data_IF_844298465085
#
_entry.id   IF_844298465085
#
_cell.length_a   1.000
_cell.length_b   1.000
_cell.length_c   1.000
_cell.angle_alpha   90.00
_cell.angle_beta   90.00
_cell.angle_gamma   90.00
#
_symmetry.space_group_name_H-M   'P 1'
#
loop_
_entity.id
_entity.type
_entity.pdbx_description
1 polymer ?
#
# COMPACT_ATOMS: atom_id res chain seq x y z
N UNK A 1 12.23 5.19 -52.03
CA UNK A 1 13.01 6.12 -50.89
C UNK A 1 12.59 5.31 -49.21
N UNK A 2 13.06 3.97 -49.12
CA UNK A 2 13.74 3.24 -48.58
C UNK A 2 14.75 3.96 -47.85
N UNK A 3 14.80 4.16 -46.68
CA UNK A 3 15.71 3.54 -45.62
C UNK A 3 15.44 3.58 -44.01
N UNK A 4 15.12 2.86 -43.47
CA UNK A 4 16.18 1.89 -42.21
C UNK A 4 16.67 2.88 -41.23
N UNK A 5 15.98 2.66 -40.05
CA UNK A 5 16.88 2.56 -39.15
C UNK A 5 15.86 1.74 -38.21
N UNK A 6 16.97 0.39 -38.35
CA UNK A 6 16.83 -0.39 -37.03
C UNK A 6 18.33 -0.59 -36.14
N UNK A 7 17.87 -0.58 -34.87
CA UNK A 7 19.27 -0.83 -34.00
C UNK A 7 18.51 -1.38 -32.81
N UNK A 8 17.92 -3.02 -32.72
CA UNK A 8 18.99 -3.93 -32.20
C UNK A 8 19.50 -3.10 -31.15
N UNK A 9 19.12 -3.71 -29.52
CA UNK A 9 19.87 -3.76 -28.99
C UNK A 9 19.36 -5.30 -28.13
N UNK A 10 19.96 -6.54 -28.17
CA UNK A 10 20.56 -7.72 -28.10
C UNK A 10 19.48 -7.97 -26.47
N UNK A 11 18.80 -8.86 -26.37
CA UNK A 11 18.66 -9.63 -25.70
C UNK A 11 20.01 -9.96 -24.79
N UNK A 12 20.10 -9.64 -23.66
CA UNK A 12 20.85 -10.54 -22.48
C UNK A 12 19.38 -11.44 -21.72
N UNK A 13 19.28 -12.38 -22.09
CA UNK A 13 19.16 -13.41 -20.73
C UNK A 13 19.99 -13.52 -20.06
N UNK A 14 20.16 -13.17 -19.06
CA UNK A 14 20.63 -13.60 -18.09
C UNK A 14 19.08 -14.10 -17.13
N UNK A 15 18.63 -14.90 -17.39
CA UNK A 15 17.89 -15.73 -16.61
C UNK A 15 18.38 -16.23 -15.09
N UNK A 16 18.38 -14.50 -14.54
CA UNK A 16 18.58 -14.25 -12.87
C UNK A 16 17.43 -14.86 -12.81
N UNK A 17 16.99 -15.77 -12.18
CA UNK A 17 15.62 -16.50 -11.41
C UNK A 17 16.24 -15.20 -9.93
N UNK A 18 16.06 -13.70 -9.83
CA UNK A 18 15.56 -13.34 -8.95
C UNK A 18 14.23 -14.06 -7.83
N UNK A 19 14.94 -15.06 -7.39
CA UNK A 19 14.07 -15.55 -6.39
C UNK A 19 14.33 -14.57 -5.24
N UNK A 20 13.66 -13.69 -5.14
CA UNK A 20 13.17 -12.78 -3.67
C UNK A 20 13.12 -14.04 -2.74
N UNK A 21 14.55 -13.78 -1.91
CA UNK A 21 14.39 -14.34 -0.36
C UNK A 21 12.77 -14.12 -0.15
N UNK A 22 12.49 -15.20 0.34
CA UNK A 22 11.19 -15.43 1.12
C UNK A 22 11.63 -14.74 2.62
N UNK A 23 10.80 -13.92 2.97
CA UNK A 23 11.10 -12.80 4.36
C UNK A 23 11.13 -13.60 5.36
N UNK A 24 11.63 -14.88 5.49
CA UNK A 24 11.43 -15.09 6.91
C UNK A 24 12.90 -16.46 7.27
N UNK A 25 14.28 -15.19 6.79
CA UNK A 25 15.44 -15.86 7.40
C UNK A 25 16.65 -14.89 7.53
N UNK A 26 15.74 -14.20 8.53
CA UNK A 26 17.06 -13.28 9.44
C UNK A 26 16.49 -12.62 10.80
N UNK A 27 15.26 -12.46 10.74
CA UNK A 27 14.76 -11.76 11.70
C UNK A 27 14.41 -12.68 13.29
N UNK A 28 14.45 -14.37 12.77
CA UNK A 28 13.60 -14.92 14.39
C UNK A 28 14.20 -14.75 15.49
N UNK A 29 15.26 -14.24 15.94
CA UNK A 29 16.12 -13.61 16.76
C UNK A 29 15.52 -12.26 17.70
N UNK A 30 15.04 -11.26 16.81
CA UNK A 30 14.53 -9.78 17.77
C UNK A 30 13.20 -9.50 18.07
N UNK A 31 13.33 -10.60 19.97
CA UNK A 31 11.78 -10.40 20.35
C UNK A 31 11.18 -11.14 20.50
N UNK A 32 10.60 -11.73 21.59
CA UNK A 32 9.44 -12.51 21.84
C UNK A 32 8.03 -12.90 21.18
N UNK A 33 7.82 -14.27 20.48
CA UNK A 33 6.50 -14.57 19.75
C UNK A 33 5.56 -13.51 20.33
N UNK A 34 4.82 -13.38 19.37
CA UNK A 34 3.31 -12.81 19.96
C UNK A 34 2.67 -13.88 20.69
N UNK A 35 2.62 -13.33 22.07
CA UNK A 35 1.99 -14.50 23.33
C UNK A 35 0.67 -13.94 23.42
N UNK A 36 -0.21 -14.84 23.28
CA UNK A 36 -1.61 -14.91 23.25
C UNK A 36 -2.41 -14.73 25.10
N UNK A 37 -1.75 -13.86 25.41
CA UNK A 37 -2.36 -13.52 26.72
C UNK A 37 -2.73 -12.03 26.61
N UNK A 38 -4.03 -11.86 27.49
CA UNK A 38 -5.50 -11.29 27.02
C UNK A 38 -5.23 -10.26 28.16
N UNK A 39 -4.31 -9.18 27.18
CA UNK A 39 -4.49 -8.03 28.51
C UNK A 39 -6.02 -7.24 27.68
N UNK A 40 -6.98 -7.17 28.69
CA UNK A 40 -8.33 -6.91 28.15
C UNK A 40 -8.83 -5.57 28.42
N UNK A 41 -8.48 -4.41 28.35
CA UNK A 41 -8.71 -3.24 28.52
C UNK A 41 -8.20 -2.12 27.83
N UNK A 42 -7.01 -2.51 26.90
CA UNK A 42 -6.69 -1.31 25.47
C UNK A 42 -6.69 -2.25 24.50
N UNK A 43 -7.34 -3.31 24.21
CA UNK A 43 -7.02 -4.16 23.23
C UNK A 43 -7.20 -3.23 21.56
N UNK A 44 -6.34 -2.70 21.12
CA UNK A 44 -6.18 -2.04 19.95
C UNK A 44 -6.23 -3.49 18.73
N UNK A 45 -7.00 -3.98 17.78
CA UNK A 45 -7.42 -4.93 17.13
C UNK A 45 -7.13 -4.70 15.53
N UNK A 46 -5.95 -5.22 15.42
CA UNK A 46 -5.39 -5.13 13.95
C UNK A 46 -5.34 -3.80 13.35
N UNK A 47 -6.01 -3.02 12.77
CA UNK A 47 -5.30 -1.83 11.72
C UNK A 47 -5.73 -0.90 12.68
N UNK A 48 -4.94 -0.08 12.97
CA UNK A 48 -4.42 1.06 13.54
C UNK A 48 -5.14 2.68 12.79
N UNK A 49 -5.51 3.53 13.51
CA UNK A 49 -5.79 4.79 13.52
C UNK A 49 -5.31 6.18 13.95
N UNK A 50 -3.87 6.46 13.04
CA UNK A 50 -3.52 7.58 13.13
C UNK A 50 -4.27 8.78 14.04
N UNK A 51 -4.69 9.09 14.01
CA UNK A 51 -5.95 10.37 14.31
C UNK A 51 -6.16 9.78 15.87
N UNK A 52 -5.87 8.59 16.47
CA UNK A 52 -5.85 8.24 17.53
C UNK A 52 -4.89 8.09 18.49
N UNK A 53 -3.54 8.58 18.12
CA UNK A 53 -1.92 8.20 18.29
C UNK A 53 -1.60 9.60 18.22
N UNK A 54 -1.28 10.48 19.59
CA UNK A 54 -0.41 12.06 19.65
C UNK A 54 0.33 12.23 19.41
N UNK A 55 1.56 10.75 19.86
CA UNK A 55 3.04 11.16 19.82
C UNK A 55 3.61 9.78 19.31
N UNK A 56 4.68 9.43 19.23
CA UNK A 56 5.88 8.57 18.59
C UNK A 56 5.90 7.64 19.85
N UNK A 57 6.25 7.80 20.89
CA UNK A 57 5.97 7.33 22.33
C UNK A 57 5.37 6.58 22.63
N UNK A 58 3.45 6.97 22.10
CA UNK A 58 2.41 6.55 22.33
C UNK A 58 2.31 5.42 21.51
N UNK A 59 2.83 5.84 19.83
CA UNK A 59 3.00 4.23 18.96
C UNK A 59 3.41 3.68 19.40
N UNK A 60 4.63 3.60 19.68
CA UNK A 60 5.46 2.63 20.81
C UNK A 60 5.29 1.68 21.64
N UNK A 61 3.91 2.37 22.02
CA UNK A 61 3.62 1.21 23.04
C UNK A 61 2.21 0.63 22.68
N UNK A 62 2.39 0.18 21.20
CA UNK A 62 1.25 -0.44 20.20
C UNK A 62 2.09 -1.45 19.20
N UNK A 63 3.24 -1.01 18.98
CA UNK A 63 4.07 -1.71 17.75
C UNK A 63 5.62 -1.23 17.99
N UNK A 64 6.63 -2.23 18.11
CA UNK A 64 7.92 -2.08 17.87
C UNK A 64 8.27 -1.67 16.50
N UNK A 65 9.52 -0.70 17.01
CA UNK A 65 10.00 -0.26 15.88
C UNK A 65 11.38 -0.37 16.51
N UNK A 66 12.25 -1.39 15.31
CA UNK A 66 13.60 -1.41 15.19
C UNK A 66 14.45 -0.89 13.88
N UNK A 67 15.28 -0.12 14.45
CA UNK A 67 16.25 0.57 12.90
C UNK A 67 17.53 0.04 13.04
N UNK A 68 18.39 0.09 11.84
CA UNK A 68 19.52 -0.89 11.47
C UNK A 68 20.13 0.20 10.21
N UNK A 69 21.24 0.84 11.08
CA UNK A 69 21.87 1.70 10.92
C UNK A 69 23.38 1.09 10.11
N UNK A 70 23.37 0.97 8.79
CA UNK A 70 24.96 0.62 8.33
C UNK A 70 25.84 1.75 8.12
N UNK A 71 26.44 1.24 9.36
CA UNK A 71 27.77 2.30 9.75
C UNK A 71 29.01 2.21 8.94
N UNK A 72 28.78 1.08 8.21
CA UNK A 72 29.97 0.95 7.51
C UNK A 72 30.47 1.99 6.20
N UNK A 73 28.96 2.84 6.30
CA UNK A 73 29.40 3.86 4.85
C UNK A 73 30.03 5.24 5.61
N UNK A 74 30.25 5.19 6.99
CA UNK A 74 31.05 6.41 7.26
C UNK A 74 32.52 7.07 6.83
N UNK A 75 33.09 6.20 5.94
CA UNK A 75 34.45 7.25 5.55
C UNK A 75 33.93 6.84 4.10
N UNK A 76 32.92 7.46 3.46
CA UNK A 76 32.98 8.22 1.89
C UNK A 76 31.43 8.50 1.78
N UNK A 77 31.74 10.04 1.18
CA UNK A 77 29.92 10.30 0.83
C UNK A 77 28.86 9.98 0.30
N UNK A 78 28.53 8.59 0.58
CA UNK A 78 28.07 7.82 0.19
C UNK A 78 26.61 7.05 0.91
N UNK A 79 25.39 7.40 0.39
CA UNK A 79 24.19 7.51 1.61
C UNK A 79 24.44 6.32 2.19
N UNK A 80 23.79 6.52 3.64
CA UNK A 80 23.56 5.92 4.82
C UNK A 80 22.77 4.71 4.79
N UNK A 81 23.02 3.62 4.44
CA UNK A 81 22.10 2.29 4.26
C UNK A 81 21.21 2.12 5.34
N UNK A 82 19.94 2.36 5.62
CA UNK A 82 19.51 2.30 6.61
C UNK A 82 17.87 1.03 6.45
N UNK A 83 17.29 0.83 7.10
CA UNK A 83 16.19 0.24 7.45
C UNK A 83 15.47 0.04 8.77
N UNK A 84 14.20 0.12 8.77
CA UNK A 84 12.94 0.12 9.77
C UNK A 84 12.70 -1.00 9.33
N UNK A 85 12.48 -1.56 10.75
CA UNK A 85 11.12 -2.93 10.78
C UNK A 85 10.10 -2.74 12.17
N UNK A 86 9.09 -2.73 11.70
CA UNK A 86 7.98 -2.52 12.28
C UNK A 86 7.13 -3.99 12.78
N UNK A 87 6.96 -4.22 13.95
CA UNK A 87 5.94 -5.28 13.97
C UNK A 87 4.84 -4.76 14.97
N UNK A 88 3.38 -5.40 14.76
CA UNK A 88 2.20 -5.47 15.38
C UNK A 88 1.74 -6.45 15.65
N UNK A 89 1.56 -6.52 16.81
CA UNK A 89 0.71 -8.00 17.38
C UNK A 89 -0.74 -7.28 18.01
N UNK A 90 -1.60 -8.18 16.93
CA UNK A 90 -3.01 -7.88 17.57
C UNK A 90 -3.58 -9.84 17.32
N UNK A 91 -3.90 -10.13 18.64
CA UNK A 91 -5.24 -11.46 18.72
C UNK A 91 -3.95 -12.64 18.04
N UNK A 92 -3.25 -12.78 18.52
CA UNK A 92 -2.69 -14.33 18.59
C UNK A 92 -1.74 -13.58 16.65
N UNK A 93 -2.03 -12.31 15.95
CA UNK A 93 -1.52 -12.59 14.92
C UNK A 93 -0.57 -11.62 14.72
N UNK A 94 0.77 -11.83 13.96
CA UNK A 94 1.49 -10.52 13.73
C UNK A 94 1.50 -9.99 12.08
N UNK A 95 1.54 -8.79 12.20
CA UNK A 95 1.99 -8.29 10.44
C UNK A 95 3.88 -7.91 11.38
N UNK A 96 4.54 -7.29 10.11
CA UNK A 96 5.90 -7.45 10.08
C UNK A 96 5.85 -6.13 8.92
N UNK A 97 6.50 -5.09 8.99
CA UNK A 97 6.64 -3.95 7.96
C UNK A 97 8.00 -3.95 7.65
N UNK A 98 9.35 -3.98 6.52
CA UNK A 98 10.45 -3.59 6.34
C UNK A 98 10.40 -2.70 5.36
N UNK A 99 11.36 -1.61 5.45
CA UNK A 99 11.55 -0.31 5.20
C UNK A 99 12.40 0.11 4.87
N UNK A 100 13.29 -0.49 3.63
CA UNK A 100 14.52 0.15 3.64
C UNK A 100 14.72 1.22 2.49
N UNK A 101 15.98 2.64 2.86
CA UNK A 101 16.73 3.07 2.17
C UNK A 101 16.44 2.80 0.64
N UNK A 102 16.32 3.33 0.15
CA UNK A 102 16.40 3.00 -1.74
C UNK A 102 15.51 3.98 -2.48
N UNK A 103 15.03 3.74 -3.32
CA UNK A 103 14.38 4.81 -4.53
C UNK A 103 12.75 4.38 -3.87
N UNK A 104 12.60 6.04 -4.61
CA UNK A 104 11.22 6.70 -3.97
C UNK A 104 10.29 6.84 -5.11
N UNK A 105 9.19 7.05 -5.14
CA UNK A 105 8.08 6.91 -5.84
C UNK A 105 8.38 8.45 -6.99
N UNK A 106 8.70 9.56 -6.38
CA UNK A 106 9.71 10.47 -7.08
C UNK A 106 10.58 10.25 -7.88
N UNK A 107 11.36 9.20 -7.72
CA UNK A 107 12.66 9.14 -8.67
C UNK A 107 12.15 8.13 -9.70
N UNK A 108 10.66 7.02 -9.34
CA UNK A 108 10.50 6.46 -10.60
C UNK A 108 9.68 7.77 -11.62
N UNK A 109 8.73 8.68 -11.36
CA UNK A 109 8.74 9.47 -12.00
C UNK A 109 9.37 10.45 -12.45
N UNK A 110 10.33 10.75 -12.22
CA UNK A 110 11.41 11.55 -12.74
C UNK A 110 11.94 10.43 -13.68
N UNK A 111 12.75 9.42 -13.50
CA UNK A 111 12.90 8.78 -15.01
C UNK A 111 12.08 8.57 -15.93
N UNK A 112 10.79 8.03 -15.31
CA UNK A 112 9.84 8.13 -16.27
C UNK A 112 9.79 8.91 -17.72
N UNK A 113 9.82 10.31 -16.89
CA UNK A 113 9.75 11.50 -17.54
C UNK A 113 11.15 12.13 -17.80
N UNK A 114 12.05 12.15 -17.21
CA UNK A 114 13.27 12.54 -17.71
C UNK A 114 14.16 11.49 -18.79
N UNK A 115 15.39 11.65 -19.29
CA UNK A 115 16.35 11.18 -20.33
C UNK A 115 17.05 9.56 -20.37
N UNK A 116 17.38 9.20 -20.95
CA UNK A 116 17.77 7.97 -21.40
C UNK A 116 18.91 7.73 -20.18
N UNK A 117 19.82 8.47 -19.61
CA UNK A 117 20.51 8.36 -18.13
C UNK A 117 19.78 8.12 -17.18
N UNK A 118 18.60 9.06 -17.01
CA UNK A 118 17.40 8.52 -15.95
C UNK A 118 16.78 7.34 -15.95
N UNK A 119 16.70 7.08 -16.90
CA UNK A 119 15.70 5.85 -17.06
C UNK A 119 16.47 4.14 -16.90
N UNK A 120 18.35 4.69 -17.55
CA UNK A 120 18.70 3.40 -17.08
C UNK A 120 19.46 3.29 -15.24
N UNK A 121 19.73 4.71 -14.91
CA UNK A 121 19.78 4.60 -13.54
C UNK A 121 18.85 3.91 -12.51
N UNK A 122 17.24 4.08 -13.22
CA UNK A 122 16.45 3.64 -12.15
C UNK A 122 16.35 2.08 -12.60
N UNK A 123 16.98 2.26 -13.87
CA UNK A 123 16.38 0.34 -14.35
C UNK A 123 17.41 -0.47 -13.45
N UNK A 124 18.74 0.28 -13.35
CA UNK A 124 20.00 -0.72 -12.92
C UNK A 124 19.55 -0.83 -11.15
N UNK A 125 19.07 0.40 -10.48
CA UNK A 125 18.70 0.61 -9.49
C UNK A 125 17.44 0.10 -8.28
N UNK A 126 16.45 0.00 -9.59
CA UNK A 126 15.02 -0.65 -9.34
C UNK A 126 14.76 -1.64 -10.54
N UNK A 127 15.62 -2.75 -10.41
CA UNK A 127 15.15 -4.09 -11.17
C UNK A 127 13.73 -4.58 -11.09
N UNK A 128 13.39 -4.59 -10.12
CA UNK A 128 11.83 -5.08 -9.51
C UNK A 128 11.10 -4.18 -10.22
N UNK A 129 11.26 -2.85 -10.50
CA UNK A 129 10.25 -1.69 -10.92
C UNK A 129 10.75 -1.95 -12.61
N UNK A 130 11.01 -2.30 -13.15
CA UNK A 130 11.56 -2.71 -14.78
C UNK A 130 11.04 -3.84 -15.21
N UNK A 131 11.10 -4.97 -14.39
CA UNK A 131 10.65 -6.14 -14.77
C UNK A 131 9.07 -5.90 -14.81
N UNK A 132 8.46 -5.57 -13.51
CA UNK A 132 7.12 -5.26 -13.37
C UNK A 132 6.43 -4.21 -13.36
N UNK A 133 6.86 -3.32 -14.67
CA UNK A 133 6.21 -2.05 -15.38
C UNK A 133 4.99 -1.95 -15.48
N UNK A 134 4.38 -3.30 -16.17
CA UNK A 134 3.40 -3.33 -17.06
C UNK A 134 2.15 -3.48 -15.74
N UNK A 135 2.65 -4.70 -14.47
CA UNK A 135 1.63 -4.59 -13.59
C UNK A 135 1.43 -3.50 -12.65
N UNK A 136 2.52 -2.94 -12.73
CA UNK A 136 2.66 -1.15 -11.81
C UNK A 136 2.08 -0.56 -12.36
N UNK A 137 2.05 -0.29 -13.87
CA UNK A 137 0.89 0.60 -14.53
C UNK A 137 -0.65 0.33 -14.21
N UNK A 138 -0.80 -1.00 -14.12
CA UNK A 138 -2.34 -1.75 -13.79
C UNK A 138 -2.82 -1.05 -12.66
N UNK A 139 -1.84 -0.80 -11.33
CA UNK A 139 -1.92 -0.63 -10.51
C UNK A 139 -2.17 0.60 -10.21
N UNK A 140 -1.36 1.25 -10.57
CA UNK A 140 -0.73 3.54 -10.53
C UNK A 140 -2.87 3.72 -11.86
N UNK A 141 -2.96 2.54 -12.43
CA UNK A 141 -4.23 3.06 -13.27
C UNK A 141 -5.52 2.92 -12.53
N UNK A 142 -5.28 1.75 -11.44
CA UNK A 142 -6.58 1.70 -10.81
C UNK A 142 -6.30 2.41 -8.92
N UNK A 143 -5.64 3.12 -9.12
CA UNK A 143 -5.39 3.86 -7.80
C UNK A 143 -6.04 4.96 -8.15
N UNK A 144 -5.63 5.87 -9.53
CA UNK A 144 -5.99 7.08 -9.78
C UNK A 144 -7.12 7.10 -10.86
N UNK A 145 -8.08 7.95 -10.38
CA UNK A 145 -8.72 8.85 -11.66
C UNK A 145 -8.29 8.61 -12.76
N UNK A 146 -8.92 8.18 -13.90
CA UNK A 146 -8.74 8.32 -16.01
C UNK A 146 -10.02 8.55 -16.10
N UNK A 147 -10.86 9.45 -16.02
CA UNK A 147 -11.89 9.73 -16.49
C UNK A 147 -11.43 9.68 -17.88
N UNK A 148 -10.56 10.30 -19.03
CA UNK A 148 -10.54 10.24 -20.23
C UNK A 148 -10.32 8.81 -20.73
N UNK A 149 -10.61 7.53 -19.35
CA UNK A 149 -9.96 6.46 -19.72
C UNK A 149 -11.43 5.29 -19.82
N UNK A 150 -12.26 5.77 -18.43
CA UNK A 150 -13.36 5.11 -17.81
C UNK A 150 -14.50 6.05 -17.95
N UNK A 151 -14.60 7.30 -18.08
CA UNK A 151 -15.80 8.50 -18.21
C UNK A 151 -15.62 8.68 -17.10
N UNK A 152 -17.11 9.71 -17.18
CA UNK A 152 -17.53 11.00 -15.80
C UNK A 152 -17.48 9.82 -14.50
N UNK A 153 -17.41 10.56 -13.29
CA UNK A 153 -17.14 8.99 -12.18
C UNK A 153 -16.59 8.37 -11.96
N UNK A 154 -15.55 8.09 -12.63
CA UNK A 154 -14.37 7.11 -12.58
C UNK A 154 -13.90 6.81 -10.85
N UNK A 155 -13.85 5.37 -10.77
CA UNK A 155 -13.17 5.34 -9.31
C UNK A 155 -11.75 4.88 -9.07
N UNK A 156 -11.70 5.25 -7.89
CA UNK A 156 -10.25 4.81 -7.52
C UNK A 156 -9.92 4.15 -6.26
N UNK A 157 -9.30 3.93 -6.01
CA UNK A 157 -8.91 3.26 -4.28
C UNK A 157 -9.61 4.48 -3.15
N UNK A 158 -9.29 5.78 -3.26
CA UNK A 158 -9.82 6.60 -2.46
C UNK A 158 -11.48 6.64 -2.31
N UNK A 159 -12.42 6.62 -3.26
CA UNK A 159 -13.55 6.17 -3.42
C UNK A 159 -14.11 5.32 -3.00
N UNK A 160 -13.66 4.18 -2.89
CA UNK A 160 -13.82 2.94 -2.44
C UNK A 160 -13.89 3.08 -0.95
N UNK A 161 -12.26 3.88 -0.41
CA UNK A 161 -12.55 4.28 1.28
C UNK A 161 -13.12 5.73 1.53
N UNK A 162 -13.70 6.36 0.96
CA UNK A 162 -14.56 7.14 1.00
C UNK A 162 -15.61 6.70 0.84
N UNK A 163 -16.19 5.52 0.20
CA UNK A 163 -17.51 5.01 0.54
C UNK A 163 -17.46 4.41 1.58
N UNK A 164 -16.52 3.40 2.38
CA UNK A 164 -16.99 3.04 2.99
C UNK A 164 -16.90 3.83 4.51
N UNK A 165 -16.24 4.78 4.57
CA UNK A 165 -16.26 5.95 5.47
C UNK A 165 -17.85 6.64 5.77
N UNK A 166 -18.37 6.77 4.38
CA UNK A 166 -19.80 7.05 4.39
C UNK A 166 -20.98 6.12 4.44
N UNK A 167 -20.33 4.75 4.58
CA UNK A 167 -21.21 3.76 4.85
C UNK A 167 -21.34 3.62 6.36
N UNK A 168 -20.22 3.96 7.22
CA UNK A 168 -20.31 3.94 9.04
C UNK A 168 -21.71 4.14 9.40
N UNK A 169 -22.10 3.23 10.37
CA UNK A 169 -23.34 2.99 10.61
C UNK A 169 -23.91 3.55 12.34
N UNK A 170 -22.30 3.66 13.30
CA UNK A 170 -22.45 4.30 14.24
C UNK A 170 -21.41 5.19 14.37
N UNK A 171 -21.97 6.20 13.90
CA UNK A 171 -21.03 7.43 14.08
C UNK A 171 -20.69 8.00 15.26
N UNK A 172 -21.49 7.84 16.46
CA UNK A 172 -21.72 7.94 17.85
C UNK A 172 -19.95 7.44 18.64
N UNK A 173 -20.06 6.15 17.67
CA UNK A 173 -18.82 5.19 18.25
C UNK A 173 -17.29 5.41 17.09
N UNK A 174 -17.46 5.83 15.74
CA UNK A 174 -16.42 6.50 15.26
C UNK A 174 -15.37 7.32 15.31
N UNK A 175 -16.84 8.71 15.34
CA UNK A 175 -15.73 10.00 15.30
C UNK A 175 -15.60 10.36 17.23
N UNK A 176 -14.72 9.55 17.88
CA UNK A 176 -14.53 10.11 19.14
C UNK A 176 -13.88 11.34 19.43
N UNK A 177 -12.66 11.16 18.28
CA UNK A 177 -12.26 12.32 18.24
C UNK A 177 -12.02 12.92 16.79
N UNK A 178 -11.93 14.40 16.58
CA UNK A 178 -12.14 15.63 15.96
C UNK A 178 -11.16 14.61 14.57
N UNK A 179 -9.97 14.53 14.94
CA UNK A 179 -9.64 13.96 13.53
C UNK A 179 -9.68 12.95 13.56
N UNK A 180 -10.57 12.19 13.80
CA UNK A 180 -11.45 10.59 12.97
C UNK A 180 -11.94 10.63 11.90
N UNK A 181 -12.45 12.16 11.51
CA UNK A 181 -13.00 12.42 9.99
C UNK A 181 -12.46 13.29 9.72
N UNK A 182 -10.93 13.43 9.74
CA UNK A 182 -10.09 14.07 8.99
C UNK A 182 -9.46 13.32 7.32
N UNK A 183 -8.88 13.90 6.83
CA UNK A 183 -7.79 12.99 5.81
C UNK A 183 -7.19 12.13 6.59
N UNK A 184 -6.72 12.19 7.81
CA UNK A 184 -5.26 11.25 8.64
C UNK A 184 -6.70 10.27 9.79
N UNK A 185 -8.01 10.66 9.16
CA UNK A 185 -8.90 9.66 10.18
C UNK A 185 -9.01 8.62 9.22
N UNK A 186 -10.39 7.75 9.37
CA UNK A 186 -10.99 6.51 8.66
C UNK A 186 -10.27 6.43 7.29
N UNK A 187 -10.54 7.65 6.93
CA UNK A 187 -10.51 7.31 4.80
C UNK A 187 -9.11 6.92 4.83
N UNK A 188 -7.98 7.52 5.36
CA UNK A 188 -6.50 7.26 5.12
C UNK A 188 -6.28 5.47 5.27
N UNK A 189 -6.51 5.62 6.28
CA UNK A 189 -6.63 3.78 7.28
C UNK A 189 -7.14 3.02 6.27
N UNK A 190 -8.73 3.15 5.78
CA UNK A 190 -9.33 2.58 4.90
C UNK A 190 -8.94 2.65 3.57
N UNK A 191 -8.48 3.22 2.70
CA UNK A 191 -7.56 3.70 1.73
C UNK A 191 -6.11 2.63 1.54
N UNK A 192 -5.35 2.61 2.59
CA UNK A 192 -4.05 2.02 2.48
C UNK A 192 -4.57 0.37 2.85
N UNK A 193 -5.36 0.05 3.76
CA UNK A 193 -6.21 -1.41 4.17
C UNK A 193 -6.88 -2.01 2.60
N UNK A 194 -7.88 -0.87 1.98
CA UNK A 194 -8.71 -1.34 1.28
C UNK A 194 -7.28 -1.73 -0.34
N UNK A 195 -6.68 -0.69 -0.45
CA UNK A 195 -6.19 -0.58 -1.33
C UNK A 195 -4.97 -1.69 -1.25
N UNK A 196 -4.28 -2.25 -0.45
CA UNK A 196 -3.20 -3.67 0.14
C UNK A 196 -3.80 -4.60 -0.60
N UNK A 197 -4.83 -4.54 0.06
CA UNK A 197 -5.53 -5.60 -0.19
C UNK A 197 -6.18 -6.02 -1.50
N UNK A 198 -6.55 -4.97 -2.22
CA UNK A 198 -6.80 -5.29 -3.31
C UNK A 198 -5.77 -5.60 -4.75
N UNK A 199 -4.29 -5.00 -4.34
CA UNK A 199 -3.07 -4.89 -4.56
C UNK A 199 -2.96 -6.75 -4.41
N UNK A 200 -2.54 -7.17 -3.13
CA UNK A 200 -2.18 -7.99 -2.95
C UNK A 200 -2.84 -9.67 -3.09
N UNK A 201 -4.16 -9.21 -3.52
CA UNK A 201 -5.84 -9.93 -4.48
C UNK A 201 -5.19 -9.92 -5.52
N UNK A 202 -5.39 -9.28 -6.42
CA UNK A 202 -5.38 -9.06 -8.01
C UNK A 202 -3.86 -9.26 -8.64
N UNK A 203 -2.68 -9.13 -7.83
CA UNK A 203 -1.33 -9.13 -8.22
C UNK A 203 -0.45 -10.12 -7.01
N UNK A 204 0.38 -9.75 -6.25
CA UNK A 204 1.22 -10.50 -4.92
C UNK A 204 1.30 -9.68 -4.15
N UNK A 205 1.84 -10.07 -2.80
CA UNK A 205 2.13 -9.69 -1.69
C UNK A 205 3.18 -8.41 -2.11
N UNK A 206 4.55 -9.40 -2.95
CA UNK A 206 5.27 -8.30 -3.53
C UNK A 206 5.36 -7.46 -4.25
N UNK A 207 3.95 -7.49 -4.82
CA UNK A 207 3.78 -5.98 -5.52
C UNK A 207 3.35 -5.40 -4.67
N UNK A 208 2.23 -5.63 -3.42
CA UNK A 208 1.81 -4.43 -2.53
C UNK A 208 3.16 -4.16 -1.75
N UNK A 209 3.84 -4.39 -1.41
CA UNK A 209 5.37 -4.23 -0.42
C UNK A 209 5.88 -3.22 -0.89
N UNK A 210 6.31 -3.60 -2.48
CA UNK A 210 7.00 -2.05 -3.22
C UNK A 210 6.51 -1.07 -3.37
N UNK A 211 4.85 -1.36 -3.58
CA UNK A 211 4.34 -0.02 -3.71
C UNK A 211 4.08 0.68 -2.50
N UNK A 212 4.26 -0.35 -1.84
CA UNK A 212 4.34 0.69 -0.51
C UNK A 212 5.30 1.14 0.00
N UNK A 213 6.68 0.59 -0.02
CA UNK A 213 7.99 1.02 0.32
C UNK A 213 8.18 2.35 -0.25
N UNK A 214 8.17 2.25 -1.97
CA UNK A 214 7.96 3.45 -2.65
C UNK A 214 7.19 5.09 -2.36
N UNK A 215 6.34 4.11 -2.15
CA UNK A 215 4.83 5.33 -1.50
C UNK A 215 5.42 6.10 -0.13
N UNK A 216 5.71 5.29 1.01
CA UNK A 216 6.46 6.05 2.15
C UNK A 216 7.77 6.38 2.41
N UNK A 217 8.71 6.21 1.58
CA UNK A 217 9.65 6.62 1.19
C UNK A 217 9.53 7.99 0.47
N UNK A 218 8.72 8.09 -0.26
CA UNK A 218 8.30 8.95 -1.30
C UNK A 218 7.86 10.38 -0.44
N UNK A 219 7.09 9.93 0.58
CA UNK A 219 6.39 10.73 1.55
C UNK A 219 7.29 11.52 3.03
N UNK A 220 8.19 9.97 3.44
CA UNK A 220 9.45 10.30 4.39
C UNK A 220 10.48 9.59 4.36
N UNK A 221 11.30 10.39 3.91
CA UNK A 221 12.79 8.81 3.56
C UNK A 221 13.18 8.91 5.65
N UNK A 222 13.13 9.92 6.28
CA UNK A 222 13.57 9.71 7.14
C UNK A 222 12.78 8.49 7.82
N UNK A 223 11.74 8.10 7.77
CA UNK A 223 11.47 7.11 8.16
C UNK A 223 12.01 5.47 8.55
N UNK A 224 13.20 5.70 7.90
CA UNK A 224 14.20 4.30 7.75
C UNK A 224 15.59 4.42 8.49
N UNK A 225 15.56 5.47 9.17
CA UNK A 225 16.73 5.86 10.15
C UNK A 225 16.11 6.67 11.66
N UNK A 226 15.24 6.90 11.50
CA UNK A 226 14.38 7.62 12.69
C UNK A 226 14.75 8.70 13.44
N UNK A 227 15.52 9.80 13.03
CA UNK A 227 16.16 11.09 12.50
C UNK A 227 15.19 11.78 11.94
N UNK A 228 14.49 12.45 12.40
CA UNK A 228 13.29 13.38 12.21
C UNK A 228 13.69 14.87 12.99
N UNK A 229 13.27 15.30 12.09
CA UNK A 229 13.68 17.17 12.43
C UNK A 229 12.06 17.60 13.59
N UNK A 230 12.37 18.20 13.98
CA UNK A 230 11.33 18.48 15.29
C UNK A 230 10.21 19.33 14.53
N UNK A 231 10.19 20.01 13.00
CA UNK A 231 9.33 20.26 12.66
C UNK A 231 8.22 18.93 11.90
N UNK A 232 8.80 17.55 10.85
CA UNK A 232 8.53 16.46 11.07
C UNK A 232 7.55 16.02 12.04
N UNK A 233 8.24 15.86 13.55
CA UNK A 233 7.95 15.40 14.44
C UNK A 233 6.31 16.14 14.71
N UNK A 234 6.23 17.88 14.66
CA UNK A 234 5.02 18.50 15.07
C UNK A 234 4.17 18.53 13.95
N UNK A 235 4.44 18.18 12.65
CA UNK A 235 3.57 18.42 11.71
C UNK A 235 2.11 17.65 11.75
N UNK A 236 1.17 18.34 12.07
CA UNK A 236 0.11 17.61 12.27
C UNK A 236 -0.78 16.92 10.52
N UNK A 237 -0.18 17.19 10.41
CA UNK A 237 -0.99 16.71 9.02
C UNK A 237 0.39 15.43 7.98
N UNK A 238 1.42 15.44 8.39
CA UNK A 238 2.76 14.73 8.03
C UNK A 238 3.81 14.02 9.18
N UNK A 239 3.68 13.64 9.84
CA UNK A 239 4.23 13.20 10.81
C UNK A 239 4.76 11.53 11.07
N UNK A 240 5.81 11.07 11.59
CA UNK A 240 6.15 9.98 11.49
C UNK A 240 4.93 8.67 12.17
N UNK A 241 4.17 9.11 13.13
CA UNK A 241 3.12 8.34 13.61
C UNK A 241 2.35 8.51 12.27
N UNK A 242 1.92 9.32 11.51
CA UNK A 242 0.55 9.03 10.06
C UNK A 242 1.38 7.90 9.35
N UNK A 243 2.89 7.94 9.02
CA UNK A 243 3.01 7.15 7.83
C UNK A 243 4.05 5.73 8.12
N UNK A 244 4.24 5.60 10.36
CA UNK A 244 4.38 4.88 10.45
C UNK A 244 3.08 3.35 10.66
N UNK A 245 1.69 4.61 11.12
CA UNK A 245 0.87 3.52 10.89
C UNK A 245 0.08 3.59 9.98
N UNK A 246 0.78 4.10 8.76
CA UNK A 246 0.14 3.73 7.15
C UNK A 246 0.83 1.86 6.87
N UNK A 247 1.85 2.10 7.27
CA UNK A 247 2.96 1.11 7.18
C UNK A 247 2.71 -0.51 7.35
N UNK A 248 1.69 -0.07 9.18
CA UNK A 248 1.10 -1.27 9.57
C UNK A 248 0.02 -1.38 8.74
N UNK A 249 -0.66 -0.56 8.22
CA UNK A 249 -2.17 -0.82 7.56
C UNK A 249 -1.94 -1.85 7.03
N UNK A 250 -0.82 -1.22 6.00
CA UNK A 250 -0.63 -1.59 4.58
C UNK A 250 -0.41 -3.09 4.76
N UNK A 251 0.40 -3.31 5.69
CA UNK A 251 0.63 -4.93 5.94
C UNK A 251 -0.59 -5.69 6.70
N UNK A 252 -1.92 -5.01 6.76
CA UNK A 252 -2.96 -5.66 7.34
C UNK A 252 -3.50 -6.15 6.21
N UNK A 253 -3.61 -4.44 5.06
CA UNK A 253 -4.74 -4.68 3.91
C UNK A 253 -3.77 -5.78 3.23
N UNK A 254 -2.48 -6.38 3.24
CA UNK A 254 -2.27 -7.65 2.57
C UNK A 254 -2.20 -9.02 3.21
N UNK A 255 -2.17 -8.86 4.36
CA UNK A 255 -3.14 -9.91 4.94
C UNK A 255 -4.49 -10.18 4.65
N UNK A 256 -5.67 -9.05 4.51
CA UNK A 256 -6.34 -9.36 4.59
C UNK A 256 -6.65 -9.61 2.86
N UNK A 257 -6.32 -9.04 2.20
CA UNK A 257 -5.86 -10.01 0.67
C UNK A 257 -5.76 -11.01 0.43
N UNK A 258 -4.75 -11.51 0.86
CA UNK A 258 -4.35 -12.74 0.84
C UNK A 258 -5.73 -14.10 1.50
N UNK A 259 -6.17 -13.70 2.49
CA UNK A 259 -7.40 -14.49 2.85
C UNK A 259 -8.82 -14.32 1.72
N UNK A 260 -8.64 -13.28 1.61
CA UNK A 260 -10.14 -12.87 0.58
C UNK A 260 -9.78 -13.70 -1.02
N UNK A 261 -8.33 -13.50 -1.67
CA UNK A 261 -8.07 -13.95 -2.93
C UNK A 261 -8.24 -15.62 -2.72
N UNK A 262 -8.32 -16.26 -1.24
CA UNK A 262 -8.69 -17.84 -1.12
C UNK A 262 -9.93 -18.09 -0.80
N UNK A 263 -10.24 -17.18 -0.22
CA UNK A 263 -12.02 -17.06 0.21
C UNK A 263 -12.97 -16.87 -1.02
N UNK A 264 -12.49 -16.17 -1.88
CA UNK A 264 -13.03 -15.87 -2.95
C UNK A 264 -12.60 -16.42 -4.35
N UNK A 265 -11.78 -17.50 -4.09
CA UNK A 265 -11.11 -18.58 -5.52
C UNK A 265 -10.77 -17.53 -6.54
N UNK A 266 -10.31 -16.37 -5.92
CA UNK A 266 -9.69 -15.09 -6.95
C UNK A 266 -8.29 -15.60 -7.67
N UNK A 267 -8.03 -15.48 -9.08
CA UNK A 267 -6.88 -15.92 -10.05
C UNK A 267 -6.72 -14.64 -11.15
N UNK A 268 -5.86 -14.93 -11.31
CA UNK A 268 -5.91 -13.49 -12.77
C UNK A 268 -6.57 -14.00 -14.43
N UNK A 269 -8.09 -14.86 -13.78
CA UNK A 269 -8.74 -14.99 -14.93
C UNK A 269 -9.86 -14.88 -14.34
N UNK A 270 -9.70 -14.30 -13.00
CA UNK A 270 -11.55 -13.68 -12.39
C UNK A 270 -11.61 -12.73 -13.29
N UNK A 271 -13.09 -12.86 -13.64
CA UNK A 271 -14.04 -11.67 -13.79
C UNK A 271 -14.38 -11.28 -12.70
N UNK A 272 -14.31 -9.23 -12.26
CA UNK A 272 -15.07 -8.86 -11.20
C UNK A 272 -16.37 -8.70 -11.41
N UNK A 273 -17.64 -9.72 -10.96
CA UNK A 273 -18.49 -8.93 -11.07
C UNK A 273 -19.50 -7.96 -9.98
N UNK A 274 -20.10 -7.20 -10.44
CA UNK A 274 -20.51 -6.09 -8.81
C UNK A 274 -21.06 -7.24 -7.68
N UNK A 275 -21.56 -8.31 -7.55
CA UNK A 275 -21.91 -9.05 -6.74
C UNK A 275 -20.26 -9.65 -5.91
N UNK A 276 -19.40 -9.89 -6.98
CA UNK A 276 -18.38 -10.43 -6.53
C UNK A 276 -17.24 -8.87 -5.86
N UNK A 277 -17.35 -8.08 -6.30
CA UNK A 277 -17.07 -6.93 -5.43
C UNK A 277 -17.39 -6.07 -4.60
N UNK A 278 -18.89 -6.65 -4.26
CA UNK A 278 -19.56 -5.68 -2.94
C UNK A 278 -19.32 -6.74 -2.37
N UNK A 279 -19.11 -8.21 -2.17
CA UNK A 279 -19.19 -9.32 -1.27
C UNK A 279 -17.60 -9.15 -0.56
N UNK A 280 -16.91 -8.88 -1.78
CA UNK A 280 -15.20 -8.53 -0.85
C UNK A 280 -15.13 -7.52 -0.41
N UNK A 281 -15.51 -6.17 -0.72
CA UNK A 281 -15.61 -5.47 -0.10
C UNK A 281 -16.00 -4.95 1.38
N UNK A 282 -17.63 -5.78 1.21
CA UNK A 282 -18.20 -6.13 2.56
C UNK A 282 -17.10 -7.03 3.57
N UNK A 283 -16.34 -7.91 2.93
CA UNK A 283 -15.65 -8.40 4.34
C UNK A 283 -14.60 -7.76 4.46
N UNK A 284 -14.45 -6.54 3.97
CA UNK A 284 -13.42 -5.83 4.21
C UNK A 284 -13.97 -4.51 5.25
N UNK A 285 -15.34 -4.75 5.29
CA UNK A 285 -15.97 -3.31 6.69
C UNK A 285 -16.57 -4.58 7.72
N UNK A 286 -16.46 -5.92 7.34
CA UNK A 286 -16.62 -6.76 8.50
C UNK A 286 -15.04 -6.22 9.34
N UNK A 287 -14.14 -6.53 8.67
CA UNK A 287 -12.36 -6.44 9.22
C UNK A 287 -12.99 -5.18 9.79
N UNK A 288 -12.89 -4.17 9.06
CA UNK A 288 -13.12 -2.90 10.07
C UNK A 288 -13.83 -2.80 10.95
N UNK A 289 -15.09 -3.42 11.20
CA UNK A 289 -15.97 -3.55 12.06
C UNK A 289 -15.12 -4.17 13.12
N UNK A 290 -14.34 -5.58 13.46
CA UNK A 290 -13.37 -6.34 14.44
C UNK A 290 -12.69 -4.94 14.81
N UNK A 291 -11.61 -4.18 14.34
CA UNK A 291 -10.84 -3.68 14.33
C UNK A 291 -10.84 -2.16 14.89
N UNK A 292 -12.42 -1.76 14.48
CA UNK A 292 -12.59 -0.24 14.89
C UNK A 292 -13.92 -0.03 15.79
N UNK A 293 -14.49 -1.50 16.37
CA UNK A 293 -15.75 -1.68 16.79
C UNK A 293 -16.95 -0.95 16.10
N UNK A 294 -16.59 -0.35 14.80
CA UNK A 294 -17.69 0.63 14.21
C UNK A 294 -18.55 -0.68 13.64
N UNK A 295 -19.62 -0.16 13.27
CA UNK A 295 -21.28 -0.90 12.54
C UNK A 295 -20.66 0.27 10.97
N UNK A 296 -21.16 -0.75 9.95
CA UNK A 296 -21.63 -0.40 8.36
C UNK A 296 -22.37 -1.02 7.98
N UNK A 297 -23.12 0.11 6.86
CA UNK A 297 -24.08 0.12 6.15
C UNK A 297 -23.36 -0.92 4.80
N UNK A 298 -23.70 -2.24 4.54
CA UNK A 298 -23.03 -2.69 3.23
C UNK A 298 -22.82 -1.82 2.09
N UNK A 299 -21.99 -2.49 1.71
CA UNK A 299 -22.18 -2.24 -0.39
C UNK A 299 -23.16 -3.56 -1.00
N UNK A 300 -23.52 -2.72 -2.24
CA UNK A 300 -24.75 -3.27 -2.81
C UNK A 300 -24.57 -3.59 -4.26
N UNK A 301 -24.87 -4.84 -4.59
CA UNK A 301 -24.72 -4.35 -6.46
C UNK A 301 -25.11 -3.18 -6.99
N UNK A 302 -26.38 -2.56 -6.56
CA UNK A 302 -26.34 -1.17 -6.86
C UNK A 302 -25.91 0.45 -6.44
N UNK A 303 -24.50 0.25 -6.18
CA UNK A 303 -23.90 1.34 -5.84
C UNK A 303 -22.85 1.37 -7.33
N UNK A 304 -23.26 2.58 -7.48
CA UNK A 304 -22.64 3.08 -8.56
C UNK A 304 -21.18 2.98 -8.40
N UNK A 305 -20.20 3.03 -7.24
CA UNK A 305 -19.44 2.63 -7.54
C UNK A 305 -18.87 1.24 -7.14
N UNK A 306 -19.94 0.57 -6.79
CA UNK A 306 -19.04 -1.08 -7.12
C UNK A 306 -19.79 -1.44 -8.48
N UNK A 307 -20.40 -1.22 -9.47
CA UNK A 307 -20.70 -0.84 -10.79
C UNK A 307 -19.45 -0.68 -11.64
N UNK A 308 -19.10 0.36 -11.43
CA UNK A 308 -18.04 1.40 -12.11
C UNK A 308 -16.58 0.46 -12.08
N UNK A 309 -16.36 0.04 -10.28
CA UNK A 309 -15.06 -0.28 -10.18
C UNK A 309 -15.18 -1.49 -10.52
N UNK A 310 -15.81 -2.48 -10.37
CA UNK A 310 -15.79 -4.21 -10.82
C UNK A 310 -15.16 -4.03 -12.64
N UNK A 311 -16.21 -2.79 -13.60
CA UNK A 311 -15.83 -2.40 -14.95
C UNK A 311 -14.35 -2.07 -15.33
N UNK A 312 -13.87 -1.29 -14.13
CA UNK A 312 -12.27 -0.86 -14.49
C UNK A 312 -11.30 -1.83 -14.51
N UNK A 313 -11.49 -2.62 -12.52
CA UNK A 313 -10.67 -3.48 -12.31
C UNK A 313 -10.39 -4.94 -13.85
N UNK A 314 -12.03 -5.46 -14.47
CA UNK A 314 -11.81 -6.11 -15.58
C UNK A 314 -11.28 -5.58 -16.61
N UNK A 315 -11.48 -4.46 -17.30
CA UNK A 315 -10.61 -3.80 -18.31
C UNK A 315 -8.98 -3.46 -18.02
N UNK A 316 -8.58 -2.87 -16.82
CA UNK A 316 -7.13 -2.94 -16.61
C UNK A 316 -6.58 -4.54 -16.31
N UNK A 317 -7.57 -5.27 -15.82
CA UNK A 317 -6.61 -7.09 -16.05
C UNK A 317 -6.74 -7.47 -17.18
N UNK A 318 -7.87 -7.46 -17.51
CA UNK A 318 -7.92 -7.90 -19.63
C UNK A 318 -6.94 -7.03 -20.15
N UNK A 319 -6.33 -6.43 -19.62
CA UNK A 319 -4.80 -5.46 -21.01
C UNK A 319 -6.13 -4.53 -22.19
N UNK A 320 -7.13 -4.43 -21.60
CA UNK A 320 -8.07 -3.20 -23.08
C UNK A 320 -8.01 -2.00 -21.66
N UNK A 321 -6.84 -1.33 -22.15
CA UNK A 321 -6.82 0.50 -22.15
C UNK A 321 -7.70 1.08 -23.25
N UNK A 322 -8.51 1.50 -22.82
CA UNK A 322 -9.50 2.27 -24.03
C UNK A 322 -8.56 3.22 -24.36
N UNK A 323 -8.71 3.80 -25.75
CA UNK A 323 -7.52 4.02 -26.98
C UNK A 323 -8.20 5.88 -26.21
N UNK A 324 -7.74 6.41 -25.96
CA UNK A 324 -7.71 8.01 -25.90
C UNK A 324 -8.68 8.47 -26.87
N UNK A 325 -9.60 8.89 -26.93
CA UNK A 325 -10.62 9.70 -27.91
C UNK A 325 -10.06 10.98 -27.96
N UNK A 326 -9.08 11.16 -28.89
CA UNK A 326 -8.62 12.40 -28.94
C UNK A 326 -9.89 13.22 -29.34
N UNK A 327 -10.13 14.39 -28.35
CA UNK A 327 -11.19 15.25 -28.72
C UNK A 327 -10.56 16.48 -29.57
N UNK A 328 -11.23 15.88 -30.85
CA UNK A 328 -11.61 17.58 -31.72
C UNK A 328 -12.48 18.13 -31.35
#
# INVERSE_FOLDING_TARGET
MLSRIVYCLSFVLLSAQCVSPSKQHEFDSIGAPCSSETDSDRSINGALLASRIETLDELKSVIDIFYFIDSASLTDSLEVNSTVVLRHCSHGKEVVSELSSGISQDDIAKARDGDYGDQLALAISAPYAVANRMDLNKVYTLSRWKPNLFGEGDVAFYDLAKQSVGNISTPDRAYLNERDSSEKGYINSFNHITGQAIVTTCFSEEMADFIADVHELHNMSELTSGNFSIDQLNDVNNNPVDNYVDMINNEWGQELGKKLKVRYSITNKTEWTPELLANYLNDIQSYYSWAFRIGFRPFTIDDDVIKKFSNKINQVLGGVIPIEKSTT
#
